data_IF_484203486405
#
_entry.id   IF_484203486405
#
_cell.length_a   1.000
_cell.length_b   1.000
_cell.length_c   1.000
_cell.angle_alpha   90.00
_cell.angle_beta   90.00
_cell.angle_gamma   90.00
#
_symmetry.space_group_name_H-M   'P 1'
#
loop_
_entity.id
_entity.type
_entity.pdbx_description
1 polymer ?
#
# COMPACT_ATOMS: atom_id res chain seq x y z
N UNK A 1 7.92 31.43 40.64
CA UNK A 1 7.44 31.84 39.53
C UNK A 1 8.47 31.40 38.15
N UNK A 2 7.93 30.36 37.69
CA UNK A 2 8.75 29.91 36.43
C UNK A 2 7.91 28.76 35.96
N UNK A 3 6.77 29.09 35.68
CA UNK A 3 5.81 27.66 34.83
C UNK A 3 4.74 28.61 33.54
N UNK A 4 5.60 29.08 32.78
CA UNK A 4 5.21 29.49 31.06
C UNK A 4 5.20 29.97 30.09
N UNK A 5 6.47 29.21 29.63
CA UNK A 5 7.39 28.97 28.43
C UNK A 5 7.12 27.85 27.79
N UNK A 6 6.33 27.06 28.23
CA UNK A 6 6.84 25.70 27.19
C UNK A 6 5.41 25.71 25.79
N UNK A 7 4.32 26.64 26.39
CA UNK A 7 3.32 26.48 25.30
C UNK A 7 3.10 27.32 24.24
N UNK A 8 4.37 27.89 23.46
CA UNK A 8 4.45 29.01 22.59
C UNK A 8 5.07 28.11 21.41
N UNK A 9 5.70 27.12 21.43
CA UNK A 9 6.21 26.30 20.60
C UNK A 9 5.62 24.92 20.24
N UNK A 10 4.36 24.81 20.31
CA UNK A 10 3.73 23.24 19.78
C UNK A 10 3.64 23.90 18.46
N UNK A 11 4.69 22.85 17.93
CA UNK A 11 3.78 22.53 16.24
C UNK A 11 2.48 21.95 15.71
N UNK A 12 1.64 22.26 14.98
CA UNK A 12 1.00 21.89 14.87
C UNK A 12 1.16 20.71 14.48
N UNK A 13 -0.10 19.41 14.97
CA UNK A 13 0.17 17.79 14.76
C UNK A 13 0.13 17.51 13.03
N UNK A 14 1.03 17.10 12.66
CA UNK A 14 0.93 16.60 11.43
C UNK A 14 -0.43 15.60 11.17
N UNK A 15 -1.07 15.94 9.95
CA UNK A 15 -2.48 15.62 9.61
C UNK A 15 -1.89 14.53 8.59
N UNK A 16 -1.74 13.26 8.63
CA UNK A 16 -1.75 12.43 7.55
C UNK A 16 -3.11 12.90 6.86
N UNK A 17 -2.96 11.38 5.48
CA UNK A 17 -3.98 11.43 4.80
C UNK A 17 -4.23 10.07 5.42
N UNK A 18 -6.04 10.01 5.30
CA UNK A 18 -6.52 8.84 5.62
C UNK A 18 -7.89 8.91 4.72
N UNK A 19 -8.29 7.97 4.11
CA UNK A 19 -9.15 7.70 3.19
C UNK A 19 -11.01 8.08 4.24
N UNK A 20 -12.23 8.55 3.31
CA UNK A 20 -13.34 9.26 4.29
C UNK A 20 -13.70 7.45 4.52
N UNK A 21 -13.65 6.56 3.51
CA UNK A 21 -14.52 5.27 3.97
C UNK A 21 -12.88 4.25 3.80
N UNK A 22 -12.66 3.60 5.02
CA UNK A 22 -11.66 2.31 5.12
C UNK A 22 -11.79 1.22 4.54
N UNK A 23 -13.04 1.11 3.21
CA UNK A 23 -13.85 -0.08 3.64
C UNK A 23 -12.94 -0.56 2.00
N UNK A 24 -12.71 -1.48 2.14
CA UNK A 24 -12.07 -1.98 0.66
C UNK A 24 -12.67 -2.39 -0.27
N UNK A 25 -12.24 -1.55 -1.38
CA UNK A 25 -13.05 -2.06 -2.91
C UNK A 25 -12.55 -2.14 -3.82
N UNK A 26 -11.30 -1.47 -3.84
CA UNK A 26 -10.52 -1.05 -5.00
C UNK A 26 -9.35 -2.76 -5.62
N UNK A 27 -8.80 -2.94 -6.50
CA UNK A 27 -7.72 -3.83 -6.47
C UNK A 27 -6.34 -3.20 -6.51
N UNK A 28 -5.53 -4.23 -5.00
CA UNK A 28 -4.27 -3.67 -5.49
C UNK A 28 -3.92 -3.75 -6.90
N UNK A 29 -2.85 -3.22 -7.73
CA UNK A 29 -2.35 -3.53 -8.72
C UNK A 29 -1.21 -4.55 -8.57
N UNK A 30 -0.59 -4.85 -7.40
CA UNK A 30 0.56 -5.88 -7.73
C UNK A 30 -0.05 -7.49 -7.29
N UNK A 31 -1.31 -7.16 -6.08
CA UNK A 31 -1.67 -8.38 -5.74
C UNK A 31 -3.02 -9.38 -6.03
N UNK A 32 -3.68 -8.18 -6.72
CA UNK A 32 -4.66 -8.56 -7.00
C UNK A 32 -6.12 -8.86 -5.99
N UNK A 33 -5.95 -8.86 -4.80
CA UNK A 33 -7.04 -8.48 -3.87
C UNK A 33 -7.55 -7.22 -3.96
N UNK A 34 -8.93 -7.24 -3.86
CA UNK A 34 -9.81 -5.99 -3.36
C UNK A 34 -9.16 -5.65 -2.07
N UNK A 35 -8.25 -4.69 -2.05
CA UNK A 35 -7.55 -4.51 -0.39
C UNK A 35 -7.53 -3.38 -0.22
N UNK A 36 -7.48 -2.12 -1.25
CA UNK A 36 -7.81 -1.06 -1.53
C UNK A 36 -8.96 -0.10 -1.08
N UNK A 37 -9.39 1.05 -0.11
CA UNK A 37 -10.44 1.71 -0.23
C UNK A 37 -10.97 2.26 -1.81
N UNK A 38 -9.47 2.63 -1.97
CA UNK A 38 -9.66 3.36 -3.33
C UNK A 38 -7.98 3.85 -3.78
N UNK A 39 -8.38 4.37 -5.28
CA UNK A 39 -6.66 3.97 -5.93
C UNK A 39 -6.18 5.59 -6.34
N UNK A 40 -5.12 5.85 -6.35
CA UNK A 40 -3.97 7.15 -6.69
C UNK A 40 -3.55 7.72 -5.73
N UNK A 41 -3.83 7.26 -4.32
CA UNK A 41 -3.71 8.09 -3.23
C UNK A 41 -2.37 7.60 -2.17
N UNK A 42 -1.65 6.85 -2.31
CA UNK A 42 -0.20 6.43 -1.91
C UNK A 42 -0.94 5.52 -0.87
N UNK A 43 -2.16 4.47 -0.82
CA UNK A 43 -2.51 3.86 0.48
C UNK A 43 -1.36 2.52 0.02
N UNK A 44 -1.41 2.01 1.00
CA UNK A 44 -0.30 0.41 1.31
C UNK A 44 -1.25 -0.63 1.58
N UNK A 45 -1.32 -1.67 0.53
CA UNK A 45 -1.98 -2.14 0.30
C UNK A 45 -1.65 -3.07 1.77
N UNK A 46 -2.28 -3.97 2.59
CA UNK A 46 -1.90 -4.72 3.60
C UNK A 46 -1.57 -6.25 3.54
N UNK A 47 -2.45 -6.81 1.94
CA UNK A 47 -1.68 -7.66 1.68
C UNK A 47 -0.07 -8.31 0.86
N UNK A 48 0.15 -6.84 0.22
CA UNK A 48 1.79 -7.06 -0.15
C UNK A 48 2.44 -6.24 0.14
N UNK A 49 2.26 -5.20 0.63
CA UNK A 49 2.74 -3.82 1.23
C UNK A 49 3.37 -2.93 0.03
N UNK A 50 2.16 -3.17 -1.14
CA UNK A 50 2.69 -2.19 -2.00
C UNK A 50 2.39 -0.69 -2.19
N UNK A 51 2.53 0.12 -2.08
CA UNK A 51 2.27 1.91 -1.91
C UNK A 51 1.45 2.14 -3.57
N UNK A 52 0.26 2.38 -3.64
CA UNK A 52 -0.18 2.72 -4.49
C UNK A 52 -0.26 4.38 -5.17
N UNK A 53 0.69 4.55 -6.02
CA UNK A 53 1.24 5.65 -6.86
C UNK A 53 0.02 5.85 -8.31
N UNK A 54 -0.79 5.03 -8.35
CA UNK A 54 -1.87 5.19 -9.74
C UNK A 54 -1.37 4.25 -11.01
N UNK A 55 0.03 3.44 -10.96
CA UNK A 55 0.21 2.93 -11.78
C UNK A 55 -0.42 1.74 -11.78
N UNK A 56 -0.90 0.87 -13.15
CA UNK A 56 -1.76 -0.04 -13.18
C UNK A 56 -0.84 -1.15 -14.75
N UNK A 57 -1.94 -1.97 -15.18
CA UNK A 57 -1.55 -2.78 -15.86
C UNK A 57 -0.89 -2.45 -17.53
N UNK A 58 -1.38 -1.24 -17.73
CA UNK A 58 -0.73 -0.50 -19.04
C UNK A 58 0.31 0.10 -18.67
N UNK A 59 1.04 0.33 -17.84
CA UNK A 59 2.11 0.75 -16.72
C UNK A 59 3.33 -0.27 -16.66
N UNK A 60 2.83 -2.00 -16.61
CA UNK A 60 3.29 -3.01 -15.66
C UNK A 60 4.61 -2.86 -15.60
N UNK A 61 5.94 -2.47 -17.05
CA UNK A 61 7.32 -1.89 -16.51
C UNK A 61 7.45 -0.67 -16.44
N UNK A 62 6.68 0.10 -15.59
CA UNK A 62 7.19 1.75 -15.42
C UNK A 62 7.88 1.19 -13.62
N UNK A 63 8.94 2.19 -13.15
CA UNK A 63 9.85 2.01 -12.32
C UNK A 63 8.44 3.01 -11.49
N UNK A 64 8.25 1.95 -9.85
CA UNK A 64 7.58 2.79 -8.79
C UNK A 64 8.34 3.56 -8.27
N UNK A 65 8.08 4.72 -8.20
CA UNK A 65 8.68 5.74 -6.85
C UNK A 65 9.11 5.09 -5.82
N UNK A 66 7.41 4.98 -5.17
CA UNK A 66 7.33 4.83 -3.38
C UNK A 66 7.71 3.58 -3.43
N UNK A 67 7.50 2.31 -4.44
CA UNK A 67 8.27 0.72 -4.24
C UNK A 67 9.40 0.50 -4.77
N UNK A 68 10.52 1.91 -4.11
CA UNK A 68 11.85 1.54 -3.89
C UNK A 68 12.41 1.28 -5.38
N UNK A 69 11.87 2.03 -6.76
CA UNK A 69 11.76 1.59 -7.83
C UNK A 69 12.07 0.57 -8.57
N UNK A 70 11.01 -0.62 -7.97
CA UNK A 70 10.86 -1.74 -8.65
C UNK A 70 9.57 -1.54 -9.29
N UNK A 71 9.37 -2.83 -10.43
CA UNK A 71 8.11 -2.58 -11.56
C UNK A 71 7.33 -3.14 -10.72
N UNK A 72 5.79 -2.96 -10.96
CA UNK A 72 4.76 -3.88 -10.62
C UNK A 72 4.82 -4.63 -11.69
N UNK A 73 5.84 -5.35 -12.53
CA UNK A 73 5.76 -6.51 -13.09
C UNK A 73 6.93 -7.37 -11.85
N UNK A 74 8.11 -6.66 -11.54
CA UNK A 74 8.47 -6.98 -10.21
C UNK A 74 7.77 -7.12 -9.56
N UNK A 75 7.12 -6.58 -8.93
CA UNK A 75 6.31 -6.42 -7.69
C UNK A 75 5.21 -7.69 -7.79
N UNK A 76 4.59 -7.99 -8.78
CA UNK A 76 3.44 -8.93 -9.28
C UNK A 76 4.16 -10.65 -9.35
N UNK A 77 5.24 -10.66 -9.56
CA UNK A 77 6.31 -11.78 -9.25
C UNK A 77 6.50 -11.87 -7.49
N UNK A 78 7.21 -11.29 -7.01
CA UNK A 78 7.51 -11.15 -5.95
C UNK A 78 6.20 -11.89 -4.84
N UNK A 79 5.20 -11.07 -5.10
CA UNK A 79 3.83 -11.33 -4.36
C UNK A 79 3.52 -13.23 -4.68
N UNK A 80 3.91 -13.29 -6.13
CA UNK A 80 3.76 -14.83 -6.00
C UNK A 80 4.46 -15.62 -5.31
N UNK A 81 5.77 -15.23 -5.06
CA UNK A 81 6.92 -16.00 -4.59
C UNK A 81 6.87 -16.18 -3.17
N UNK A 82 6.86 -14.92 -2.65
CA UNK A 82 6.87 -14.48 -1.63
C UNK A 82 5.59 -14.77 -0.35
N UNK A 83 4.91 -13.53 -1.45
CA UNK A 83 3.44 -13.03 -0.75
C UNK A 83 3.73 -11.78 -0.20
N UNK A 84 4.67 -10.60 -0.79
CA UNK A 84 4.92 -9.40 -0.31
C UNK A 84 5.49 -8.53 -1.67
N UNK A 85 5.43 -7.38 -2.20
CA UNK A 85 6.27 -6.84 -3.23
C UNK A 85 7.21 -6.55 -3.09
N UNK A 86 8.13 -6.89 -2.00
CA UNK A 86 9.57 -6.95 -1.98
C UNK A 86 9.32 -8.00 -0.45
N UNK A 87 10.48 -8.71 -0.76
CA UNK A 87 10.89 -9.58 0.67
C UNK A 87 11.01 -9.40 2.03
N UNK A 88 11.62 -7.69 1.79
CA UNK A 88 11.66 -6.87 3.28
C UNK A 88 10.81 -7.01 3.58
N UNK A 89 9.32 -6.69 3.03
CA UNK A 89 7.92 -6.20 3.55
C UNK A 89 7.35 -7.39 4.17
N UNK A 90 7.63 -8.91 4.23
CA UNK A 90 7.06 -9.75 4.31
C UNK A 90 7.14 -9.42 5.96
N UNK A 91 7.65 -8.68 6.72
CA UNK A 91 7.36 -8.47 8.39
C UNK A 91 6.26 -7.41 8.32
N UNK A 92 5.70 -6.76 7.64
CA UNK A 92 4.65 -5.56 7.25
C UNK A 92 2.91 -6.22 6.61
N UNK A 93 3.12 -7.17 5.94
CA UNK A 93 1.93 -8.17 5.49
C UNK A 93 1.09 -8.73 6.72
N UNK A 94 -0.12 -8.84 6.05
CA UNK A 94 -1.00 -9.62 7.28
C UNK A 94 -0.43 -11.26 7.19
N UNK A 95 -1.34 -11.73 8.08
CA UNK A 95 -1.11 -13.45 8.26
C UNK A 95 -2.33 -14.37 6.57
N UNK A 96 -1.90 -15.13 6.81
CA UNK A 96 -2.25 -15.94 5.62
C UNK A 96 -3.92 -16.12 5.68
N UNK A 97 -3.83 -16.15 6.81
CA UNK A 97 -5.48 -16.42 7.55
C UNK A 97 -6.16 -15.18 7.58
N UNK A 98 -5.54 -13.96 7.58
CA UNK A 98 -6.28 -12.78 7.61
C UNK A 98 -6.73 -12.24 6.09
N UNK A 99 -5.83 -12.49 5.36
CA UNK A 99 -6.21 -12.65 3.39
C UNK A 99 -7.16 -13.27 3.43
N UNK A 100 -8.48 -14.11 4.10
CA UNK A 100 -9.16 -15.07 3.56
C UNK A 100 -10.45 -13.93 3.66
N UNK A 101 -10.20 -12.71 4.58
CA UNK A 101 -11.17 -11.84 4.33
C UNK A 101 -11.24 -10.76 3.08
N UNK A 102 -10.94 -10.81 2.80
CA UNK A 102 -10.14 -9.88 1.75
C UNK A 102 -10.97 -11.23 0.28
N UNK A 103 -11.75 -10.43 -0.71
CA UNK A 103 -11.97 -10.86 -2.34
C UNK A 103 -10.29 -10.86 -3.14
N UNK A 104 -10.46 -11.98 -3.62
CA UNK A 104 -9.24 -12.16 -4.24
C UNK A 104 -9.76 -12.48 -5.80
N UNK A 105 -9.32 -11.81 -7.32
CA UNK A 105 -9.36 -11.64 -8.10
C UNK A 105 -8.96 -11.79 -9.41
N UNK A 106 -8.25 -12.77 -9.58
CA UNK A 106 -6.56 -12.75 -10.62
C UNK A 106 -6.94 -11.75 -12.06
N UNK A 107 -6.25 -10.68 -12.23
CA UNK A 107 -6.19 -9.86 -13.61
C UNK A 107 -5.57 -10.30 -14.25
N UNK A 108 -5.61 -10.69 -15.62
CA UNK A 108 -5.16 -10.94 -16.87
C UNK A 108 -4.08 -9.97 -17.13
N UNK A 109 -2.42 -10.48 -16.93
CA UNK A 109 -2.05 -9.64 -17.76
C UNK A 109 -1.56 -9.31 -18.97
N UNK A 110 -1.78 -8.54 -20.07
CA UNK A 110 -1.20 -8.01 -21.66
C UNK A 110 -0.40 -8.92 -22.02
#
# INVERSE_FOLDING_TARGET
MFNRILSLFRKPAVKWYEPEDPTPREHCPCCDYISLPERGNYLICPICFWEDDGQDLEEIDDESGPNNGITLREGRKNFEEFGACEKEMLKYVISKEERSEFEYTKRTTI
#
